data_IF_713348532431
#
_entry.id   IF_713348532431
#
_cell.length_a   1.000
_cell.length_b   1.000
_cell.length_c   1.000
_cell.angle_alpha   90.00
_cell.angle_beta   90.00
_cell.angle_gamma   90.00
#
_symmetry.space_group_name_H-M   'P 1'
#
loop_
_entity.id
_entity.type
_entity.pdbx_description
1 polymer ?
#
# COMPACT_ATOMS: atom_id res chain seq x y z
N UNK A 1 2.32 6.25 -0.71
CA UNK A 1 1.23 6.14 0.28
C UNK A 1 2.03 6.99 1.99
N UNK A 2 0.99 7.58 2.49
CA UNK A 2 1.25 7.92 3.97
C UNK A 2 2.52 6.99 4.48
N UNK A 3 3.03 7.59 4.92
CA UNK A 3 4.25 6.76 5.70
C UNK A 3 3.16 5.47 6.80
N UNK A 4 3.58 4.41 7.26
CA UNK A 4 3.03 3.72 8.38
C UNK A 4 2.40 4.54 9.86
N UNK A 5 3.71 5.19 10.26
CA UNK A 5 3.08 6.16 11.50
C UNK A 5 2.15 7.32 11.02
N UNK A 6 1.83 7.77 9.48
CA UNK A 6 1.02 8.08 9.56
C UNK A 6 -0.60 7.79 9.85
N UNK A 7 -0.21 6.11 9.01
CA UNK A 7 -1.43 5.40 9.44
C UNK A 7 -2.09 4.85 11.09
N UNK A 8 -0.76 4.42 11.62
CA UNK A 8 -0.52 4.71 13.35
C UNK A 8 -1.48 5.74 13.58
N UNK A 9 -1.09 6.94 13.45
CA UNK A 9 -1.90 8.03 14.05
C UNK A 9 -3.53 8.81 14.10
N UNK A 10 -3.85 8.48 12.36
CA UNK A 10 -5.46 8.36 11.87
C UNK A 10 -5.99 7.26 12.35
N UNK A 11 -5.59 5.77 12.30
CA UNK A 11 -6.18 5.10 13.36
C UNK A 11 -6.34 4.75 14.60
N UNK A 12 -4.85 5.46 15.06
CA UNK A 12 -5.11 4.84 16.53
C UNK A 12 -5.92 5.89 16.95
N UNK A 13 -5.70 7.46 16.46
CA UNK A 13 -6.98 8.46 17.73
C UNK A 13 -8.43 8.56 17.06
N UNK A 14 -8.41 7.58 15.85
CA UNK A 14 -10.17 8.15 15.36
C UNK A 14 -10.69 6.64 16.62
N UNK A 15 -9.66 4.96 16.16
CA UNK A 15 -10.05 4.70 16.61
C UNK A 15 -10.20 4.28 18.43
N UNK A 16 -9.76 4.85 19.07
CA UNK A 16 -9.65 5.15 20.57
C UNK A 16 -10.57 6.43 20.81
N UNK A 17 -11.11 7.27 20.02
CA UNK A 17 -12.08 7.95 20.42
C UNK A 17 -13.30 7.57 20.43
N UNK A 18 -13.28 6.50 19.46
CA UNK A 18 -14.86 5.73 18.85
C UNK A 18 -14.95 4.77 20.11
N UNK A 19 -13.51 4.02 20.76
CA UNK A 19 -13.80 3.01 21.55
C UNK A 19 -12.33 2.79 21.93
N UNK A 20 -12.34 3.96 23.32
CA UNK A 20 -11.43 3.66 24.64
C UNK A 20 -10.59 2.02 24.79
N UNK A 21 -11.59 1.30 24.70
CA UNK A 21 -11.31 -0.18 25.66
C UNK A 21 -10.80 -0.86 24.12
N UNK A 22 -10.59 0.04 23.28
CA UNK A 22 -9.90 -1.30 21.75
C UNK A 22 -8.30 -1.19 22.09
N UNK A 23 -8.03 -2.51 21.46
CA UNK A 23 -6.85 -3.16 21.54
C UNK A 23 -5.97 -2.54 21.13
N UNK A 24 -5.13 -1.74 21.16
CA UNK A 24 -3.95 -1.70 20.68
C UNK A 24 -3.43 -2.23 19.43
N UNK A 25 -3.04 -3.67 19.46
CA UNK A 25 -2.61 -4.43 18.95
C UNK A 25 -3.37 -4.30 17.23
N UNK A 26 -5.04 -4.47 17.60
CA UNK A 26 -5.96 -4.88 16.52
C UNK A 26 -6.10 -3.41 15.71
N UNK A 27 -6.01 -2.64 16.51
CA UNK A 27 -5.85 -0.70 15.63
C UNK A 27 -4.50 -1.10 14.73
N UNK A 28 -3.48 -1.51 15.53
CA UNK A 28 -1.84 -1.79 14.28
C UNK A 28 -2.27 -2.37 13.17
N UNK A 29 -2.77 -3.86 14.20
CA UNK A 29 -2.92 -4.66 12.51
C UNK A 29 -4.34 -4.18 11.21
N UNK A 30 -5.02 -3.29 11.96
CA UNK A 30 -6.08 -2.91 11.16
C UNK A 30 -5.70 -1.80 10.21
N UNK A 31 -4.41 -0.95 10.51
CA UNK A 31 -3.65 0.31 9.70
C UNK A 31 -2.24 -0.30 9.10
N UNK A 32 -2.19 -2.01 8.74
CA UNK A 32 -1.40 -2.60 8.12
C UNK A 32 -2.08 -3.68 6.48
N UNK A 33 -3.57 -3.96 7.03
CA UNK A 33 -4.01 -4.89 6.50
C UNK A 33 -3.96 -4.16 4.82
N UNK A 34 -4.50 -3.07 4.40
CA UNK A 34 -4.33 -2.86 3.11
C UNK A 34 -2.82 -2.66 2.42
N UNK A 35 -1.89 -2.82 3.05
CA UNK A 35 -0.67 -2.99 2.56
C UNK A 35 0.31 -4.07 2.30
N UNK A 36 -0.25 -5.11 3.10
CA UNK A 36 0.03 -6.76 3.37
C UNK A 36 0.23 -7.44 1.69
N UNK A 37 -0.86 -6.91 0.75
CA UNK A 37 -0.44 -7.16 -0.71
C UNK A 37 0.72 -6.57 -1.21
N UNK A 38 1.01 -5.21 -1.05
CA UNK A 38 1.68 -4.63 -1.18
C UNK A 38 4.19 -4.93 -1.00
N UNK A 39 3.50 -5.32 0.68
CA UNK A 39 4.64 -6.22 1.21
C UNK A 39 5.06 -7.72 0.05
N UNK A 40 4.31 -8.40 0.09
CA UNK A 40 3.71 -9.55 -0.62
C UNK A 40 4.48 -9.45 -1.78
N UNK A 41 4.12 -8.04 -2.57
CA UNK A 41 4.30 -8.10 -3.94
C UNK A 41 5.74 -7.86 -3.91
N UNK A 42 6.35 -6.95 -3.29
CA UNK A 42 8.07 -6.67 -3.04
C UNK A 42 9.06 -7.80 -2.70
N UNK A 43 8.42 -8.98 -1.43
CA UNK A 43 9.05 -10.38 -1.26
C UNK A 43 9.02 -10.93 -2.68
N UNK A 44 7.87 -11.13 -3.35
CA UNK A 44 7.75 -12.13 -4.35
C UNK A 44 8.89 -11.69 -6.02
N UNK A 45 8.54 -10.14 -5.53
CA UNK A 45 9.68 -9.73 -7.14
C UNK A 45 11.35 -10.12 -6.64
N UNK A 46 11.09 -10.30 -5.62
CA UNK A 46 12.56 -10.71 -5.21
C UNK A 46 12.94 -12.16 -5.73
N UNK A 47 12.21 -12.85 -4.75
CA UNK A 47 12.31 -14.20 -4.47
C UNK A 47 12.34 -14.97 -6.09
N UNK A 48 10.74 -14.37 -6.43
CA UNK A 48 10.98 -15.20 -8.04
C UNK A 48 10.71 -14.30 -8.76
N UNK A 49 11.87 -13.70 -9.77
CA UNK A 49 11.96 -12.55 -10.52
C UNK A 49 11.91 -13.25 -11.80
N UNK A 50 11.06 -13.71 -12.27
CA UNK A 50 10.35 -14.54 -13.26
C UNK A 50 8.91 -14.11 -13.70
N UNK A 51 8.19 -14.24 -12.44
CA UNK A 51 6.97 -14.04 -12.43
C UNK A 51 6.51 -12.51 -13.35
N UNK A 52 5.87 -12.64 -14.08
CA UNK A 52 5.05 -11.67 -14.81
C UNK A 52 4.91 -10.22 -14.09
N UNK A 53 5.38 -9.00 -14.12
CA UNK A 53 5.39 -7.78 -13.49
C UNK A 53 4.37 -7.17 -13.47
N UNK A 54 3.75 -7.37 -14.68
CA UNK A 54 2.26 -6.52 -14.39
C UNK A 54 0.85 -7.47 -14.01
N UNK A 55 0.68 -8.90 -14.46
CA UNK A 55 0.13 -9.76 -13.98
C UNK A 55 0.07 -9.63 -12.21
N UNK A 56 1.56 -9.81 -11.94
CA UNK A 56 1.58 -9.42 -9.68
C UNK A 56 1.15 -8.35 -9.85
N UNK A 57 0.90 -7.25 -10.35
CA UNK A 57 0.93 -5.75 -10.11
C UNK A 57 -0.72 -5.75 -10.44
N UNK A 58 -1.40 -6.14 -11.07
CA UNK A 58 -2.97 -6.48 -11.31
C UNK A 58 -3.65 -7.40 -9.63
N UNK A 59 -2.59 -8.50 -9.80
CA UNK A 59 -2.97 -9.25 -8.77
C UNK A 59 -3.53 -8.41 -7.27
N UNK A 60 -2.29 -7.92 -7.22
CA UNK A 60 -1.94 -7.63 -6.11
C UNK A 60 -3.15 -5.83 -5.62
N UNK A 61 -3.45 -5.17 -6.71
CA UNK A 61 -4.50 -3.96 -7.09
C UNK A 61 -5.57 -4.81 -6.22
N UNK A 62 -6.09 -5.72 -6.70
CA UNK A 62 -7.37 -6.36 -6.37
C UNK A 62 -7.55 -6.63 -5.08
N UNK A 63 -5.83 -7.08 -4.10
CA UNK A 63 -5.74 -7.74 -3.39
C UNK A 63 -6.11 -6.59 -2.32
N UNK A 64 -5.50 -5.59 -2.59
CA UNK A 64 -5.27 -4.08 -2.21
C UNK A 64 -7.11 -3.08 -1.78
N UNK A 65 -7.77 -3.60 -2.35
CA UNK A 65 -8.75 -2.82 -2.40
C UNK A 65 -9.67 -3.10 -0.87
N UNK A 66 -10.89 -2.46 -0.60
CA UNK A 66 -11.46 -2.57 0.49
C UNK A 66 -11.88 -3.63 0.87
N UNK A 67 -12.67 -4.08 -0.27
CA UNK A 67 -13.47 -5.12 0.09
C UNK A 67 -12.66 -6.29 0.79
N UNK A 68 -11.60 -6.75 -0.87
CA UNK A 68 -10.70 -7.58 -0.03
C UNK A 68 -10.36 -7.67 1.48
N UNK A 69 -9.81 -6.15 1.56
CA UNK A 69 -9.13 -5.73 3.22
C UNK A 69 -10.06 -6.22 3.95
N UNK A 70 -11.18 -6.28 4.00
CA UNK A 70 -12.66 -6.62 5.02
C UNK A 70 -12.58 -7.71 5.17
N UNK A 71 -12.40 -9.03 3.68
CA UNK A 71 -12.01 -10.34 3.63
C UNK A 71 -10.96 -10.56 4.71
N UNK A 72 -9.89 -9.88 4.60
CA UNK A 72 -9.03 -10.33 5.42
C UNK A 72 -8.80 -10.08 7.25
N UNK A 73 -9.90 -8.84 7.59
CA UNK A 73 -9.71 -8.50 8.81
C UNK A 73 -11.03 -9.43 9.32
N UNK A 74 -11.99 -9.82 8.50
CA UNK A 74 -12.78 -10.89 9.33
C UNK A 74 -12.15 -12.22 8.95
N UNK A 75 -11.64 -12.49 8.37
CA UNK A 75 -10.19 -14.05 8.94
C UNK A 75 -9.49 -13.57 9.87
N UNK A 76 -8.87 -12.65 10.13
CA UNK A 76 -8.43 -12.07 11.65
C UNK A 76 -8.94 -12.07 12.63
N UNK A 77 -9.94 -11.69 12.63
CA UNK A 77 -11.14 -11.26 13.79
C UNK A 77 -11.35 -12.76 14.19
N UNK A 78 -11.58 -13.72 13.49
CA UNK A 78 -12.01 -14.86 13.97
C UNK A 78 -11.01 -15.86 15.32
N UNK A 79 -9.53 -14.99 15.08
CA UNK A 79 -8.51 -15.17 15.90
C UNK A 79 -9.27 -14.54 17.28
N UNK A 80 -10.22 -13.94 17.54
CA UNK A 80 -10.10 -12.73 18.59
C UNK A 80 -11.01 -13.44 19.53
N UNK A 81 -10.97 -13.12 20.86
CA UNK A 81 -11.87 -13.86 21.72
C UNK A 81 -13.61 -13.20 21.48
N UNK A 82 -13.52 -11.67 20.76
CA UNK A 82 -14.38 -11.23 20.69
C UNK A 82 -14.49 -10.42 18.80
N UNK A 83 -14.85 -11.70 18.57
CA UNK A 83 -14.76 -11.69 16.63
C UNK A 83 -15.52 -10.24 16.36
N UNK A 84 -16.86 -10.33 16.63
CA UNK A 84 -17.32 -8.68 15.84
C UNK A 84 -16.68 -7.67 16.71
N UNK A 85 -16.25 -7.30 17.43
CA UNK A 85 -15.54 -5.74 17.94
C UNK A 85 -14.32 -5.88 17.27
N UNK A 86 -13.41 -7.32 16.95
CA UNK A 86 -11.96 -7.32 16.51
C UNK A 86 -12.85 -6.99 14.73
N UNK A 87 -13.24 -7.40 14.20
CA UNK A 87 -13.71 -7.25 13.23
C UNK A 87 -13.98 -5.65 12.51
N UNK A 88 -14.67 -5.13 13.31
CA UNK A 88 -15.39 -3.68 13.05
C UNK A 88 -14.15 -2.58 13.27
N UNK A 89 -12.80 -3.17 14.22
CA UNK A 89 -11.79 -2.31 14.68
C UNK A 89 -11.06 -2.55 13.59
N UNK A 90 -10.81 -4.28 12.88
CA UNK A 90 -9.91 -4.46 11.74
C UNK A 90 -10.36 -3.51 10.40
N UNK A 91 -11.90 -3.65 10.28
CA UNK A 91 -12.49 -2.66 8.88
C UNK A 91 -12.34 -1.37 8.83
N UNK A 92 -12.88 -0.88 9.61
CA UNK A 92 -12.79 0.53 9.81
C UNK A 92 -11.30 1.11 9.96
N UNK A 93 -10.04 0.31 10.68
CA UNK A 93 -8.88 0.75 10.30
C UNK A 93 -8.66 0.81 9.18
N UNK A 94 -8.81 -0.23 7.86
CA UNK A 94 -8.48 -0.90 6.78
C UNK A 94 -9.14 0.45 5.59
N UNK A 95 -10.24 0.64 6.31
CA UNK A 95 -11.25 2.18 6.07
C UNK A 95 -10.34 3.18 6.00
N UNK A 96 -9.84 3.33 6.76
CA UNK A 96 -8.95 4.78 7.01
C UNK A 96 -8.10 5.05 6.32
N UNK A 97 -7.07 3.67 6.70
CA UNK A 97 -6.12 3.39 5.57
C UNK A 97 -6.34 3.98 4.46
N UNK A 98 -7.08 2.97 3.15
CA UNK A 98 -7.44 4.03 2.40
C UNK A 98 -8.61 5.25 1.76
N UNK A 99 -8.78 5.50 2.85
CA UNK A 99 -9.45 6.84 2.72
C UNK A 99 -8.24 8.14 3.23
N UNK A 100 -6.93 7.36 3.72
CA UNK A 100 -5.76 8.73 3.70
C UNK A 100 -4.99 8.85 2.91
N UNK A 101 -4.56 6.90 2.30
CA UNK A 101 -3.99 7.22 0.81
C UNK A 101 -4.07 8.12 -0.39
N UNK A 102 -5.74 8.16 -1.06
CA UNK A 102 -5.91 9.48 -2.29
C UNK A 102 -5.75 10.71 -1.70
N UNK A 103 -5.04 10.92 -0.40
CA UNK A 103 -5.17 12.61 0.24
C UNK A 103 -3.82 13.13 -0.46
N UNK A 104 -2.69 11.90 -0.54
CA UNK A 104 -1.39 12.73 -1.22
C UNK A 104 -1.88 12.61 -2.61
N UNK A 105 -1.34 13.66 -3.12
CA UNK A 105 -0.81 13.23 -4.60
C UNK A 105 0.10 12.15 -5.18
N UNK A 106 -0.34 11.42 -5.81
CA UNK A 106 0.27 10.19 -6.17
C UNK A 106 -0.20 10.16 -8.08
N UNK A 107 0.19 9.80 -8.87
CA UNK A 107 0.52 9.85 -10.44
C UNK A 107 0.01 8.52 -10.56
N UNK A 108 -0.81 8.03 -11.68
CA UNK A 108 -1.19 6.81 -11.99
C UNK A 108 -1.32 6.20 -10.66
N UNK A 109 -2.19 6.07 -9.32
CA UNK A 109 -1.89 5.72 -8.37
C UNK A 109 -2.69 6.35 -7.24
N UNK A 110 -4.02 5.33 -6.86
CA UNK A 110 -5.08 5.85 -5.93
C UNK A 110 -5.42 4.44 -5.43
N UNK A 111 -7.24 4.38 -5.13
CA UNK A 111 -7.51 3.40 -3.95
C UNK A 111 -8.78 3.00 -4.58
N UNK A 112 -9.18 2.00 -4.59
CA UNK A 112 -10.41 1.23 -5.28
C UNK A 112 -11.08 1.11 -3.92
N UNK A 113 -12.31 1.88 -4.20
CA UNK A 113 -13.03 1.94 -2.70
C UNK A 113 -14.28 1.11 -3.02
N UNK A 114 -14.50 1.14 -4.13
CA UNK A 114 -15.58 0.49 -4.89
C UNK A 114 -15.56 -1.01 -5.41
N UNK A 115 -14.60 -1.16 -5.48
CA UNK A 115 -13.76 -2.52 -6.39
C UNK A 115 -14.89 -3.83 -5.53
N UNK A 116 -15.49 -4.74 -5.82
CA UNK A 116 -15.16 -5.35 -7.11
C UNK A 116 -16.22 -4.11 -8.37
N UNK A 117 -17.75 -3.39 -8.12
CA UNK A 117 -18.42 -3.01 -8.33
C UNK A 117 -17.52 -1.70 -9.75
N UNK A 118 -16.52 -1.02 -9.12
CA UNK A 118 -16.37 -0.44 -9.86
C UNK A 118 -14.54 -0.17 -9.59
N UNK A 119 -14.09 0.21 -10.72
CA UNK A 119 -12.18 -0.43 -10.44
C UNK A 119 -11.88 1.24 -11.00
N UNK A 120 -12.78 2.23 -10.89
CA UNK A 120 -12.03 3.66 -10.94
C UNK A 120 -11.26 3.93 -9.99
N UNK A 121 -10.22 4.71 -10.07
CA UNK A 121 -9.28 4.99 -9.09
C UNK A 121 -10.28 6.70 -8.33
N UNK A 122 -9.80 6.44 -6.52
CA UNK A 122 -10.31 7.54 -6.09
C UNK A 122 -8.88 8.54 -5.48
N UNK A 123 -9.05 9.35 -5.77
CA UNK A 123 -7.99 10.43 -5.60
C UNK A 123 -8.00 11.80 -5.29
N UNK A 124 -7.81 12.63 -3.94
CA UNK A 124 -8.18 13.47 -3.66
C UNK A 124 -7.02 14.50 -4.18
N UNK A 125 -5.78 13.91 -4.07
CA UNK A 125 -4.18 14.63 -4.34
C UNK A 125 -4.72 16.49 -4.02
N UNK A 126 -4.52 16.54 -2.35
CA UNK A 126 -4.32 17.93 -1.90
C UNK A 126 -3.38 17.82 -1.57
N UNK A 127 -1.86 17.25 -1.55
CA UNK A 127 -0.60 17.30 -0.65
C UNK A 127 -0.10 16.65 -1.68
N UNK A 128 1.39 16.70 -1.47
CA UNK A 128 2.62 15.79 -1.95
C UNK A 128 3.23 15.04 -0.81
N UNK A 129 3.46 13.93 -1.09
CA UNK A 129 4.28 13.18 0.42
C UNK A 129 5.52 13.85 1.15
N UNK A 130 6.17 14.51 -0.15
CA UNK A 130 7.10 15.34 0.70
C UNK A 130 7.08 16.48 1.74
N UNK A 131 5.31 16.71 1.78
CA UNK A 131 5.03 18.24 1.99
C UNK A 131 5.18 18.09 3.76
N UNK A 132 5.13 19.41 4.25
CA UNK A 132 4.62 19.35 5.65
C UNK A 132 3.72 18.79 6.28
N UNK A 133 2.92 18.32 5.79
CA UNK A 133 1.59 17.69 6.12
C UNK A 133 1.81 16.57 6.49
N UNK A 134 2.74 15.55 6.24
CA UNK A 134 3.21 14.40 6.41
C UNK A 134 4.15 13.98 7.08
N UNK A 135 4.86 15.21 7.74
CA UNK A 135 6.06 15.20 8.68
C UNK A 135 4.85 15.54 9.96
N UNK A 136 3.87 16.13 9.93
CA UNK A 136 3.40 16.76 11.32
C UNK A 136 2.39 15.13 11.54
N UNK A 137 1.80 14.51 10.94
CA UNK A 137 1.22 13.53 10.81
C UNK A 137 1.70 11.99 10.91
N UNK A 138 3.54 12.24 10.31
CA UNK A 138 3.99 11.08 10.89
C UNK A 138 4.81 11.11 12.60
N UNK A 139 5.04 12.81 12.95
CA UNK A 139 5.48 12.87 14.10
C UNK A 139 3.82 12.55 15.09
N UNK A 140 2.57 12.62 15.19
CA UNK A 140 1.72 12.60 15.10
C UNK A 140 1.54 11.16 16.01
N UNK A 141 1.97 10.07 14.57
CA UNK A 141 1.77 8.62 14.76
C UNK A 141 2.79 8.35 15.39
N UNK A 142 4.07 8.86 15.92
CA UNK A 142 4.74 8.66 16.99
C UNK A 142 4.75 9.20 18.38
N UNK A 143 4.17 10.05 19.06
CA UNK A 143 3.27 10.60 19.84
C UNK A 143 2.47 9.97 19.82
N UNK A 144 1.61 9.52 19.40
CA UNK A 144 0.43 8.55 19.54
C UNK A 144 0.90 6.81 20.53
N UNK A 145 2.17 6.43 19.76
CA UNK A 145 2.87 5.03 19.76
C UNK A 145 3.28 5.34 21.27
N UNK A 146 4.25 6.56 21.48
CA UNK A 146 4.78 6.79 22.63
C UNK A 146 3.71 7.11 24.01
N UNK A 147 2.33 7.64 23.53
CA UNK A 147 1.59 7.77 24.27
C UNK A 147 0.67 6.25 25.22
N UNK A 148 0.82 5.81 24.01
CA UNK A 148 0.06 4.53 24.71
C UNK A 148 0.90 3.61 25.24
N UNK A 149 2.50 3.74 25.19
CA UNK A 149 3.25 3.12 25.49
C UNK A 149 3.24 2.27 26.64
N UNK A 150 2.55 2.84 28.18
CA UNK A 150 2.08 2.24 28.98
C UNK A 150 1.24 1.05 29.02
N UNK A 151 0.24 1.17 27.82
CA UNK A 151 -0.42 0.33 27.92
C UNK A 151 -0.46 -1.12 26.99
N UNK A 152 0.78 -0.69 26.32
CA UNK A 152 1.02 -2.16 25.28
C UNK A 152 2.00 -2.75 26.38
N UNK A 153 3.28 -2.14 27.76
CA UNK A 153 3.58 -2.67 28.12
C UNK A 153 2.76 -3.83 28.97
N UNK A 154 1.63 -4.08 29.41
CA UNK A 154 0.62 -5.06 30.04
C UNK A 154 -0.70 -5.46 29.37
N UNK A 155 -0.50 -5.07 28.41
CA UNK A 155 -1.52 -5.37 27.17
C UNK A 155 -1.35 -6.84 26.70
N UNK A 156 -2.07 -8.37 26.92
CA UNK A 156 -1.68 -9.41 26.28
C UNK A 156 -2.82 -9.43 25.36
N UNK A 157 -2.57 -10.23 24.51
CA UNK A 157 -3.00 -10.56 23.11
C UNK A 157 -4.38 -11.24 23.21
N UNK A 158 -5.57 -10.66 22.81
CA UNK A 158 -6.50 -11.20 22.73
C UNK A 158 -7.29 -12.44 22.20
N UNK A 159 -6.17 -13.21 21.86
CA UNK A 159 -6.27 -14.19 20.59
C UNK A 159 -6.69 -15.63 21.74
N UNK A 160 -7.67 -16.47 20.37
CA UNK A 160 -8.34 -17.54 20.77
C UNK A 160 -8.45 -18.76 19.63
N UNK A 161 -7.71 -19.47 19.95
CA UNK A 161 -7.66 -20.88 18.78
C UNK A 161 -8.38 -21.53 18.84
N UNK A 162 -10.12 -21.73 18.38
CA UNK A 162 -11.21 -22.38 18.00
C UNK A 162 -10.81 -23.26 16.91
N UNK A 163 -11.45 -24.54 17.32
CA UNK A 163 -10.70 -25.35 15.56
C UNK A 163 -11.54 -25.40 14.52
N UNK A 164 -12.67 -25.06 14.93
CA UNK A 164 -13.76 -24.19 13.64
C UNK A 164 -13.25 -22.97 13.20
N UNK A 165 -13.14 -22.12 14.31
CA UNK A 165 -12.71 -20.55 13.90
C UNK A 165 -11.44 -20.69 12.96
N UNK A 166 -10.44 -21.75 13.41
CA UNK A 166 -8.88 -21.14 12.81
C UNK A 166 -9.41 -21.99 11.07
N UNK A 167 -10.47 -22.96 11.12
CA UNK A 167 -10.57 -24.01 9.58
C UNK A 167 -11.35 -22.68 9.18
N UNK A 168 -12.42 -21.93 9.67
CA UNK A 168 -13.07 -20.98 8.89
C UNK A 168 -12.30 -19.67 8.23
N UNK A 169 -11.13 -19.20 8.94
CA UNK A 169 -9.98 -18.34 8.83
C UNK A 169 -9.24 -18.59 7.87
N UNK A 170 -8.86 -19.88 7.79
CA UNK A 170 -8.01 -20.23 6.72
C UNK A 170 -8.61 -20.85 5.11
N UNK A 171 -9.57 -20.98 5.40
CA UNK A 171 -11.10 -20.97 4.16
C UNK A 171 -10.98 -19.25 3.43
N UNK A 172 -11.35 -18.31 4.52
CA UNK A 172 -11.20 -17.24 4.10
C UNK A 172 -10.14 -16.51 3.73
N UNK A 173 -9.04 -17.21 4.03
CA UNK A 173 -7.47 -16.70 3.70
C UNK A 173 -7.39 -17.28 2.70
N UNK A 174 -7.79 -18.62 2.26
CA UNK A 174 -7.88 -19.34 1.07
C UNK A 174 -8.59 -18.12 -0.19
N UNK A 175 -9.91 -18.07 0.29
CA UNK A 175 -10.60 -16.85 -0.44
C UNK A 175 -9.95 -16.09 -0.98
N UNK A 176 -9.87 -14.97 0.09
CA UNK A 176 -8.68 -13.91 -0.20
C UNK A 176 -7.41 -13.86 -1.35
N UNK A 177 -6.63 -15.47 -1.52
CA UNK A 177 -6.03 -15.53 -2.22
C UNK A 177 -6.22 -16.16 -3.67
N UNK A 178 -7.61 -16.57 -3.83
CA UNK A 178 -7.89 -17.21 -4.87
C UNK A 178 -8.85 -16.52 -5.81
N UNK A 179 -9.78 -15.61 -4.80
CA UNK A 179 -10.57 -14.68 -5.45
C UNK A 179 -10.18 -13.62 -6.41
N UNK A 180 -9.22 -13.28 -6.18
CA UNK A 180 -8.15 -11.63 -7.10
C UNK A 180 -8.19 -12.05 -8.42
N UNK A 181 -8.06 -13.90 -8.76
CA UNK A 181 -7.86 -14.24 -9.89
C UNK A 181 -8.71 -13.71 -11.13
N UNK A 182 -9.86 -13.76 -10.41
CA UNK A 182 -11.35 -14.09 -11.61
C UNK A 182 -11.15 -12.05 -11.87
N UNK A 183 -10.62 -11.26 -11.13
CA UNK A 183 -10.96 -9.71 -11.10
C UNK A 183 -9.45 -9.24 -12.08
N UNK A 184 -8.43 -9.75 -11.73
CA UNK A 184 -7.36 -9.46 -12.62
C UNK A 184 -7.44 -8.38 -13.99
N UNK A 185 -8.19 -8.97 -15.03
CA UNK A 185 -8.85 -8.64 -16.07
C UNK A 185 -9.88 -7.18 -16.06
N UNK A 186 -10.27 -7.13 -14.60
CA UNK A 186 -10.99 -6.13 -15.20
C UNK A 186 -10.48 -4.62 -14.49
N UNK A 187 -9.01 -5.14 -13.70
CA UNK A 187 -7.71 -3.69 -13.90
C UNK A 187 -7.01 -3.62 -14.65
N UNK A 188 -6.80 -4.42 -15.57
CA UNK A 188 -6.00 -4.45 -16.98
C UNK A 188 -7.29 -4.04 -17.61
N UNK A 189 -8.27 -4.23 -17.92
CA UNK A 189 -9.21 -3.37 -18.93
C UNK A 189 -9.43 -1.67 -18.44
N UNK A 190 -9.50 -1.55 -17.01
CA UNK A 190 -9.65 0.08 -16.21
C UNK A 190 -8.21 0.54 -16.81
N UNK A 191 -7.30 0.30 -17.06
CA UNK A 191 -6.10 0.40 -16.99
C UNK A 191 -5.50 1.23 -16.11
N UNK A 192 -5.73 0.53 -14.90
CA UNK A 192 -5.09 0.85 -13.99
C UNK A 192 -3.30 0.64 -13.68
N UNK A 193 -2.62 2.13 -13.19
CA UNK A 193 -1.23 1.65 -13.47
C UNK A 193 -0.88 2.28 -14.37
N UNK A 194 -1.93 2.44 -15.76
CA UNK A 194 -1.22 2.01 -17.22
C UNK A 194 -1.09 0.74 -17.20
N UNK A 195 -1.53 -0.14 -16.52
CA UNK A 195 -0.83 -1.78 -16.94
C UNK A 195 -1.27 -2.48 -18.68
N UNK A 196 -2.20 -1.69 -18.93
CA UNK A 196 -2.68 -2.34 -20.28
C UNK A 196 -1.74 -1.51 -21.29
N UNK A 197 -1.62 -0.26 -21.29
CA UNK A 197 -0.75 0.77 -21.90
C UNK A 197 0.57 0.50 -21.72
N UNK A 198 1.10 -0.29 -20.82
CA UNK A 198 2.31 -0.90 -20.52
C UNK A 198 2.51 -2.41 -21.05
N UNK A 199 1.84 -3.02 -20.96
CA UNK A 199 1.37 -4.26 -21.78
C UNK A 199 1.36 -4.77 -23.06
N UNK A 200 0.74 -3.62 -23.65
CA UNK A 200 0.71 -3.62 -25.05
C UNK A 200 1.36 -2.88 -25.92
N UNK A 201 2.66 -3.77 -26.01
CA UNK A 201 3.78 -2.71 -26.49
C UNK A 201 3.90 -2.10 -27.68
N UNK A 202 2.51 -2.53 -28.87
CA UNK A 202 2.44 -2.19 -30.31
C UNK A 202 1.72 -0.92 -29.94
N UNK A 203 0.96 -1.08 -29.22
CA UNK A 203 -0.23 0.29 -29.52
C UNK A 203 -0.19 1.34 -28.43
N UNK A 204 1.36 1.40 -27.54
CA UNK A 204 1.37 2.12 -26.66
C UNK A 204 1.88 3.38 -27.74
N UNK A 205 2.07 3.65 -28.41
CA UNK A 205 2.87 5.24 -29.26
C UNK A 205 1.43 5.97 -29.76
N UNK A 206 1.62 6.96 -28.89
CA UNK A 206 0.30 8.50 -28.56
C UNK A 206 -0.72 8.43 -27.15
N UNK A 207 -0.07 6.94 -26.79
CA UNK A 207 -0.93 6.89 -25.45
C UNK A 207 -0.10 8.02 -24.36
N UNK A 208 -1.16 8.25 -23.46
CA UNK A 208 -0.86 8.93 -22.43
C UNK A 208 -0.58 8.02 -21.24
N UNK A 209 0.33 8.46 -20.34
CA UNK A 209 0.87 7.18 -18.97
C UNK A 209 1.27 8.42 -18.10
N UNK A 210 1.02 7.78 -17.12
CA UNK A 210 1.95 8.83 -15.70
C UNK A 210 2.66 7.58 -14.99
N UNK A 211 3.64 7.68 -13.95
CA UNK A 211 4.09 6.87 -13.14
C UNK A 211 4.36 7.67 -11.75
N UNK A 212 4.17 6.82 -10.84
CA UNK A 212 4.30 7.71 -9.20
C UNK A 212 5.63 6.59 -9.23
N UNK A 213 6.69 7.45 -8.72
CA UNK A 213 8.24 7.35 -8.35
C UNK A 213 8.83 6.00 -8.44
N UNK A 214 9.02 6.02 -9.88
CA UNK A 214 10.10 5.35 -10.56
C UNK A 214 11.32 5.39 -10.06
N UNK A 215 12.16 4.46 -10.06
CA UNK A 215 13.63 4.78 -10.14
C UNK A 215 14.41 4.91 -11.09
N UNK A 216 15.06 6.28 -11.52
CA UNK A 216 16.07 6.55 -12.87
C UNK A 216 17.21 6.37 -12.59
N UNK A 217 17.34 6.59 -13.56
CA UNK A 217 19.42 6.12 -13.61
C UNK A 217 19.33 6.41 -15.42
N UNK A 218 20.32 7.58 -15.09
CA UNK A 218 20.99 8.50 -16.42
C UNK A 218 21.67 7.41 -16.82
N UNK A 219 21.37 7.17 -18.52
CA UNK A 219 22.51 7.13 -19.70
C UNK A 219 23.32 7.91 -19.90
N UNK A 220 24.61 7.79 -20.26
CA UNK A 220 25.59 8.67 -20.69
C UNK A 220 25.81 8.82 -22.10
N UNK A 221 25.16 7.29 -22.95
CA UNK A 221 25.57 6.63 -24.19
C UNK A 221 24.36 7.33 -25.19
N UNK A 222 23.40 7.28 -24.62
CA UNK A 222 21.79 8.26 -25.09
C UNK A 222 21.81 9.40 -24.51
N UNK A 223 22.36 10.21 -23.28
CA UNK A 223 22.07 11.51 -22.80
C UNK A 223 20.73 11.84 -22.30
N UNK A 224 20.26 10.41 -22.08
CA UNK A 224 18.68 10.64 -21.43
C UNK A 224 18.90 9.81 -20.20
N UNK A 225 17.91 10.13 -20.02
CA UNK A 225 17.40 9.40 -18.41
C UNK A 225 16.31 7.64 -18.29
N UNK A 226 16.22 6.77 -18.00
CA UNK A 226 15.79 5.70 -18.10
C UNK A 226 14.81 5.14 -17.10
N UNK A 227 13.88 4.52 -16.96
CA UNK A 227 13.19 3.96 -16.06
C UNK A 227 12.85 2.59 -16.03
N UNK A 228 12.55 1.61 -15.03
CA UNK A 228 11.95 0.26 -15.39
C UNK A 228 10.55 0.19 -15.13
N UNK A 229 9.68 -0.63 -16.35
CA UNK A 229 8.58 -0.99 -16.00
C UNK A 229 8.14 -1.95 -15.58
N UNK A 230 6.99 -2.32 -15.02
CA UNK A 230 6.85 -3.34 -13.90
C UNK A 230 7.05 -4.29 -14.26
N UNK A 231 7.65 -4.73 -15.52
CA UNK A 231 7.97 -6.06 -16.14
C UNK A 231 9.82 -6.45 -16.27
N UNK A 232 10.16 -5.10 -15.64
CA UNK A 232 11.60 -4.97 -16.04
C UNK A 232 12.01 -4.08 -17.44
N UNK A 233 11.48 -3.69 -18.00
CA UNK A 233 11.41 -3.34 -19.44
C UNK A 233 11.67 -1.78 -19.28
N UNK A 234 13.19 -2.11 -20.49
CA UNK A 234 13.95 -0.27 -20.12
C UNK A 234 13.06 0.76 -20.91
N UNK A 235 12.68 2.19 -20.24
CA UNK A 235 11.34 2.90 -21.20
C UNK A 235 12.88 4.16 -20.83
N UNK A 236 12.74 4.50 -21.91
CA UNK A 236 13.92 6.08 -22.04
C UNK A 236 12.69 7.29 -22.15
N UNK A 237 13.21 8.35 -21.21
CA UNK A 237 12.34 9.66 -20.71
C UNK A 237 13.41 10.66 -21.77
N UNK A 238 12.26 11.26 -22.49
CA UNK A 238 12.62 12.53 -23.59
C UNK A 238 12.37 13.40 -22.31
N UNK A 239 12.87 15.18 -22.73
CA UNK A 239 12.80 16.53 -22.37
C UNK A 239 12.58 16.38 -20.59
N UNK A 240 13.89 15.74 -20.48
CA UNK A 240 14.11 15.93 -18.90
C UNK A 240 15.50 16.34 -19.25
N UNK A 241 15.76 17.72 -18.33
CA UNK A 241 17.57 18.34 -18.48
C UNK A 241 18.52 17.75 -17.61
N UNK A 242 18.11 17.66 -16.03
CA UNK A 242 18.59 17.38 -15.06
C UNK A 242 17.87 17.43 -14.22
N UNK A 243 17.87 15.92 -13.63
CA UNK A 243 17.59 15.54 -11.94
C UNK A 243 18.76 15.79 -10.77
N UNK A 244 18.04 15.68 -9.43
CA UNK A 244 18.71 15.87 -8.65
C UNK A 244 18.13 14.92 -7.77
N UNK A 245 17.20 14.20 -7.63
CA UNK A 245 16.58 12.90 -7.20
C UNK A 245 17.18 11.92 -8.15
N UNK A 246 17.49 10.71 -7.52
CA UNK A 246 17.19 9.03 -8.20
C UNK A 246 15.71 8.67 -8.55
N UNK A 247 14.31 9.33 -8.27
CA UNK A 247 13.42 8.67 -7.94
C UNK A 247 12.18 10.10 -8.59
N UNK A 248 11.68 9.58 -9.61
CA UNK A 248 10.73 10.49 -10.60
C UNK A 248 9.18 10.00 -10.92
N UNK A 249 8.39 11.24 -10.17
CA UNK A 249 6.91 10.77 -10.75
C UNK A 249 6.72 11.67 -12.45
N UNK A 250 6.19 10.72 -12.76
CA UNK A 250 6.36 11.52 -14.67
C UNK A 250 5.11 11.38 -15.15
N UNK A 251 4.37 12.41 -15.79
CA UNK A 251 3.53 12.02 -16.73
C UNK A 251 4.04 12.39 -18.12
N UNK A 252 3.67 12.16 -19.45
CA UNK A 252 4.25 11.99 -20.24
C UNK A 252 2.91 11.50 -21.35
N UNK A 253 3.91 11.38 -22.43
CA UNK A 253 2.87 10.66 -23.98
C UNK A 253 4.33 9.12 -24.51
N UNK A 254 3.83 8.22 -24.53
CA UNK A 254 4.94 7.56 -25.90
C UNK A 254 4.70 8.02 -26.98
N UNK A 255 5.79 8.23 -27.64
CA UNK A 255 6.59 8.85 -28.83
C UNK A 255 6.81 7.67 -29.55
N UNK A 256 7.49 6.46 -29.29
CA UNK A 256 8.19 5.18 -29.72
C UNK A 256 7.31 3.92 -28.59
N UNK A 257 7.55 2.81 -28.70
CA UNK A 257 7.12 1.66 -27.99
C UNK A 257 8.33 2.22 -26.53
N UNK A 258 9.61 2.06 -26.65
CA UNK A 258 10.28 2.57 -25.23
C UNK A 258 10.69 3.82 -25.14
N UNK A 259 10.25 4.83 -25.58
CA UNK A 259 10.27 6.18 -25.26
C UNK A 259 8.99 6.82 -25.10
N UNK A 260 9.39 7.61 -23.53
CA UNK A 260 8.05 8.68 -23.12
C UNK A 260 8.38 10.05 -23.36
N UNK A 261 7.84 10.74 -24.05
CA UNK A 261 8.12 12.47 -24.14
C UNK A 261 7.43 12.69 -22.59
N UNK A 262 8.28 13.43 -21.98
CA UNK A 262 7.51 13.65 -20.85
C UNK A 262 7.18 14.88 -20.35
N UNK A 263 6.09 15.60 -20.05
CA UNK A 263 5.20 16.23 -20.27
C UNK A 263 5.08 17.59 -18.93
N UNK A 264 5.22 16.39 -17.73
CA UNK A 264 5.13 17.04 -16.60
C UNK A 264 6.39 16.18 -16.05
N UNK A 265 6.84 16.46 -14.59
CA UNK A 265 7.82 15.36 -13.68
C UNK A 265 7.54 16.25 -12.14
N UNK A 266 7.93 15.40 -11.41
CA UNK A 266 7.73 16.03 -9.67
C UNK A 266 9.29 14.61 -8.99
N UNK A 267 10.19 15.33 -8.86
CA UNK A 267 11.35 14.66 -8.33
C UNK A 267 11.19 14.19 -6.79
N UNK A 268 11.51 13.27 -6.04
CA UNK A 268 10.55 12.80 -4.79
C UNK A 268 11.42 12.17 -3.83
N UNK A 269 11.78 12.51 -2.62
CA UNK A 269 12.96 12.85 -1.44
C UNK A 269 12.24 11.50 -0.84
N UNK A 270 12.92 10.23 -1.05
CA UNK A 270 12.46 9.38 -0.30
C UNK A 270 12.43 9.01 0.93
N UNK A 271 14.30 9.01 1.35
CA UNK A 271 14.50 8.43 2.36
C UNK A 271 14.22 8.65 3.81
N UNK A 272 13.46 10.11 3.92
CA UNK A 272 12.25 9.71 4.77
C UNK A 272 11.21 8.99 5.01
N UNK A 273 10.38 9.37 3.89
CA UNK A 273 9.20 8.59 4.18
C UNK A 273 9.30 7.05 4.32
N UNK A 274 10.15 6.03 3.38
CA UNK A 274 10.32 4.71 3.72
C UNK A 274 10.67 4.82 5.00
N UNK A 275 11.55 5.27 5.41
CA UNK A 275 12.19 4.67 6.98
C UNK A 275 11.02 4.97 7.73
N UNK A 276 10.17 5.65 7.90
CA UNK A 276 9.10 6.05 8.43
C UNK A 276 8.28 5.06 8.43
N UNK A 277 7.97 4.44 7.22
CA UNK A 277 7.12 3.19 6.84
C UNK A 277 7.75 2.12 7.57
N UNK A 278 9.06 2.04 7.70
CA UNK A 278 9.80 0.73 8.30
C UNK A 278 10.31 0.62 9.38
N UNK A 279 9.93 2.51 10.15
CA UNK A 279 9.90 2.33 11.42
C UNK A 279 8.74 2.12 12.39
N UNK A 280 7.01 2.51 11.42
CA UNK A 280 6.39 1.96 12.08
C UNK A 280 5.95 0.46 11.82
N UNK A 281 6.07 -0.29 10.80
CA UNK A 281 6.21 -1.50 10.61
C UNK A 281 7.05 -2.68 12.14
N UNK A 282 8.30 -2.03 11.79
CA UNK A 282 8.76 -2.53 13.12
C UNK A 282 8.22 -2.36 14.41
N UNK A 283 7.63 -0.69 14.41
CA UNK A 283 6.96 -0.81 15.90
C UNK A 283 5.53 -1.82 16.40
N UNK A 284 5.12 -1.40 15.24
CA UNK A 284 3.77 -2.73 15.54
C UNK A 284 4.31 -4.26 15.87
N UNK A 285 5.02 -4.88 14.85
CA UNK A 285 5.88 -6.14 15.04
C UNK A 285 6.34 -6.07 16.60
N UNK A 286 6.85 -4.95 17.08
CA UNK A 286 7.30 -5.54 18.24
C UNK A 286 6.29 -4.75 19.34
N UNK A 287 5.30 -4.51 18.94
CA UNK A 287 3.95 -4.28 19.94
C UNK A 287 3.74 -6.00 20.11
N UNK A 288 3.27 -6.59 19.04
CA UNK A 288 2.84 -8.10 19.04
C UNK A 288 3.86 -8.83 19.92
N UNK A 289 5.12 -8.83 19.88
CA UNK A 289 6.39 -9.74 20.16
C UNK A 289 6.32 -9.40 22.07
N UNK A 290 5.64 -7.97 22.21
CA UNK A 290 5.63 -7.38 23.78
C UNK A 290 4.83 -8.19 24.33
N UNK A 291 3.42 -8.28 23.87
CA UNK A 291 2.08 -8.35 23.82
C UNK A 291 2.34 -10.33 24.03
N UNK A 292 2.88 -10.53 23.14
CA UNK A 292 3.25 -12.61 23.29
C UNK A 292 4.20 -12.57 24.76
N UNK A 293 5.25 -11.60 24.64
CA UNK A 293 5.68 -12.16 26.07
C UNK A 293 5.17 -12.19 26.66
N UNK A 294 4.39 -10.81 27.30
CA UNK A 294 3.88 -10.95 28.41
C UNK A 294 2.44 -11.47 28.97
N UNK A 295 2.02 -12.56 27.79
CA UNK A 295 1.19 -13.50 27.52
C UNK A 295 1.86 -15.01 28.39
N UNK A 296 3.07 -15.06 28.36
CA UNK A 296 3.86 -16.80 28.74
C UNK A 296 3.93 -16.20 30.33
N UNK A 297 4.32 -15.02 30.70
CA UNK A 297 4.35 -15.07 32.33
C UNK A 297 2.86 -14.46 32.97
#
# INVERSE_FOLDING_TARGET
>A
MPNTLAHIAINGFSTKKISASSSLLWIYLGCIIPDIPWIIRKIISVLSPSINGYDLQAYVIVQATLFFSIILSFSFSLFSKNILKTFLILSFGSLLHLLLDPIQIKWANGVHLFAPFSWDMTTFGIFWPESFITYLMTISGLIFFVFYWKELKIIKPNILFKKINSFLAFLIILIYFVLPLRFMNNVVKSDNHFISTLKIENERIGKYVEMDRKDVTFNEQTNSYWIKSFNKDIIELKNIERLNSNRISIKGRFISNNIIDVIEYHENWEAFRDGASYLGILLIIFSWILAFRNSLK
#
